data_IF_465971876075
#
_entry.id   IF_465971876075
#
_cell.length_a   1.000
_cell.length_b   1.000
_cell.length_c   1.000
_cell.angle_alpha   90.00
_cell.angle_beta   90.00
_cell.angle_gamma   90.00
#
_symmetry.space_group_name_H-M   'P 1'
#
loop_
_entity.id
_entity.type
_entity.pdbx_description
1 polymer ?
#
# COMPACT_ATOMS: atom_id res chain seq x y z
N UNK A 1 5.91 -7.27 -3.79
CA UNK A 1 6.60 -7.93 -2.66
C UNK A 1 8.11 -7.82 -2.70
N UNK A 2 8.74 -7.53 -1.51
CA UNK A 2 10.54 -7.85 -1.83
C UNK A 2 10.68 -9.15 -0.87
N UNK A 3 11.36 -10.24 -1.93
CA UNK A 3 12.39 -11.47 -1.67
C UNK A 3 13.48 -11.17 -1.27
N UNK A 4 13.56 -11.32 0.26
CA UNK A 4 15.05 -11.37 0.84
C UNK A 4 15.87 -12.97 0.43
N UNK A 5 16.52 -13.26 -0.65
CA UNK A 5 17.71 -14.46 -0.15
C UNK A 5 18.19 -14.43 1.10
N UNK A 6 18.34 -14.94 2.37
CA UNK A 6 18.99 -15.09 3.37
C UNK A 6 20.02 -16.61 3.25
N UNK A 7 20.85 -16.02 3.79
CA UNK A 7 22.12 -17.04 3.74
C UNK A 7 21.80 -18.07 5.57
N UNK A 8 21.17 -17.45 5.98
CA UNK A 8 20.40 -18.70 7.03
C UNK A 8 19.77 -19.38 7.04
N UNK A 9 20.45 -20.70 7.55
CA UNK A 9 19.70 -22.08 7.62
C UNK A 9 18.21 -21.81 8.11
N UNK A 10 17.78 -21.27 8.49
CA UNK A 10 16.20 -21.03 9.36
C UNK A 10 15.55 -20.07 8.10
N UNK A 11 15.80 -19.61 7.46
CA UNK A 11 15.27 -19.12 6.28
C UNK A 11 14.94 -20.13 5.05
N UNK A 12 15.85 -21.11 5.09
CA UNK A 12 15.84 -22.53 4.06
C UNK A 12 14.68 -23.36 4.05
N UNK A 13 13.76 -23.44 2.77
CA UNK A 13 12.58 -24.16 2.53
C UNK A 13 11.28 -23.45 2.70
N UNK A 14 11.12 -21.72 2.45
CA UNK A 14 10.26 -21.23 2.38
C UNK A 14 9.89 -19.79 1.99
N UNK A 15 9.28 -19.21 1.22
CA UNK A 15 9.17 -17.94 1.00
C UNK A 15 9.01 -17.03 2.06
N UNK A 16 9.58 -15.95 2.20
CA UNK A 16 9.28 -15.19 3.57
C UNK A 16 8.32 -13.86 2.99
N UNK A 17 7.72 -13.52 3.24
CA UNK A 17 6.93 -12.10 3.27
C UNK A 17 7.85 -11.16 4.48
N UNK A 18 8.55 -10.53 3.99
CA UNK A 18 9.32 -9.37 4.74
C UNK A 18 7.96 -8.72 5.81
N UNK A 19 8.60 -8.34 6.92
CA UNK A 19 7.61 -7.22 7.77
C UNK A 19 7.32 -5.87 7.37
N UNK A 20 6.09 -5.96 7.19
CA UNK A 20 5.22 -4.73 6.53
C UNK A 20 4.55 -3.92 7.89
N UNK A 21 4.61 -2.76 7.71
CA UNK A 21 4.39 -1.69 9.10
C UNK A 21 2.75 -1.16 8.80
N UNK A 22 2.46 -1.91 7.49
CA UNK A 22 0.73 -1.24 7.26
C UNK A 22 0.02 -3.19 7.60
N UNK A 23 -0.80 -2.86 8.94
CA UNK A 23 -1.74 -3.62 8.99
C UNK A 23 -3.22 -2.75 9.32
N UNK A 24 -4.43 -3.58 9.00
CA UNK A 24 -5.79 -3.11 8.91
C UNK A 24 -5.96 -1.61 8.26
N UNK A 25 -5.39 -1.20 7.42
CA UNK A 25 -6.11 -0.04 6.35
C UNK A 25 -6.52 -0.47 5.10
N UNK A 26 -6.76 0.26 4.67
CA UNK A 26 -7.53 0.46 3.03
C UNK A 26 -6.52 1.66 2.66
N UNK A 27 -6.15 1.22 0.95
CA UNK A 27 -4.99 2.04 -0.02
C UNK A 27 -6.07 3.42 0.09
N UNK A 28 -7.19 3.49 0.25
CA UNK A 28 -7.67 4.72 0.56
C UNK A 28 -7.44 5.65 1.93
N UNK A 29 -7.15 4.73 2.82
CA UNK A 29 -6.92 5.46 4.05
C UNK A 29 -5.34 5.55 4.17
N UNK A 30 -4.84 5.15 4.08
CA UNK A 30 -3.21 5.37 3.28
C UNK A 30 -2.75 6.39 2.36
N UNK A 31 -4.02 6.54 1.35
CA UNK A 31 -3.97 8.03 0.67
C UNK A 31 -4.26 9.14 1.37
N UNK A 32 -5.25 9.13 1.92
CA UNK A 32 -5.35 9.97 3.13
C UNK A 32 -4.70 10.51 3.85
N UNK A 33 -4.02 9.64 4.96
CA UNK A 33 -2.78 10.05 5.87
C UNK A 33 -1.43 10.81 5.16
N UNK A 34 -1.01 10.00 3.79
CA UNK A 34 -0.35 10.93 3.31
C UNK A 34 -1.07 12.13 3.02
N UNK A 35 -2.27 12.11 2.46
CA UNK A 35 -2.44 13.32 1.84
C UNK A 35 -2.45 14.66 2.96
N UNK A 36 -3.13 14.44 4.42
CA UNK A 36 -2.75 15.07 5.29
C UNK A 36 -1.44 15.37 6.09
N UNK A 37 -0.71 14.33 5.29
CA UNK A 37 0.76 14.90 6.11
C UNK A 37 1.98 16.05 5.29
N UNK A 38 0.94 15.86 3.86
CA UNK A 38 1.61 16.95 2.54
C UNK A 38 0.83 18.03 2.99
N UNK A 39 -0.30 18.12 3.04
CA UNK A 39 -1.20 19.09 2.91
C UNK A 39 -1.31 19.61 4.41
N UNK A 40 -1.75 18.98 5.92
CA UNK A 40 -2.10 19.36 6.42
C UNK A 40 -3.48 19.23 7.36
N UNK A 41 -3.82 19.31 7.86
CA UNK A 41 -5.36 19.13 8.46
C UNK A 41 -6.65 20.16 7.55
N UNK A 42 -6.10 20.76 6.66
CA UNK A 42 -7.00 21.17 5.77
C UNK A 42 -7.04 19.97 4.16
N UNK A 43 -6.40 19.17 4.89
CA UNK A 43 -6.55 17.98 3.47
C UNK A 43 -7.60 17.38 3.35
N UNK A 44 -8.17 17.57 1.44
CA UNK A 44 -9.59 17.06 1.09
C UNK A 44 -9.31 15.92 1.24
N UNK A 45 -10.30 14.95 1.84
CA UNK A 45 -9.95 13.20 1.45
C UNK A 45 -9.97 13.03 0.06
N UNK A 46 -8.76 11.92 -0.26
CA UNK A 46 -8.56 11.63 -1.49
C UNK A 46 -9.58 10.67 -2.22
N UNK A 47 -10.58 11.15 -2.97
CA UNK A 47 -11.32 9.85 -3.52
C UNK A 47 -10.64 9.12 -4.93
N UNK A 48 -11.50 8.06 -4.99
CA UNK A 48 -11.03 7.43 -6.46
C UNK A 48 -11.88 7.76 -7.00
N UNK A 49 -12.15 8.68 -7.81
CA UNK A 49 -13.52 8.97 -8.74
C UNK A 49 -13.26 8.95 -10.10
N UNK A 50 -13.92 7.25 -10.44
CA UNK A 50 -13.60 7.22 -11.97
C UNK A 50 -15.12 6.85 -12.58
N UNK A 51 -15.67 7.00 -13.54
CA UNK A 51 -16.73 6.65 -13.84
C UNK A 51 -17.49 5.72 -13.42
N UNK A 52 -18.89 5.62 -12.89
CA UNK A 52 -19.64 5.08 -11.76
C UNK A 52 -19.93 3.54 -11.77
N UNK A 53 -19.65 2.74 -11.25
CA UNK A 53 -19.96 1.55 -11.33
C UNK A 53 -20.30 0.90 -12.26
N UNK A 54 -21.46 1.19 -12.39
CA UNK A 54 -22.88 0.85 -13.44
C UNK A 54 -22.05 1.11 -14.89
N UNK A 55 -21.56 2.59 -15.18
CA UNK A 55 -21.03 2.89 -16.40
C UNK A 55 -20.08 1.77 -16.46
N UNK A 56 -18.76 1.63 -15.64
CA UNK A 56 -17.63 0.63 -16.34
C UNK A 56 -18.05 -0.47 -16.23
N UNK A 57 -19.19 -1.42 -15.26
CA UNK A 57 -19.53 -2.50 -15.94
C UNK A 57 -20.27 -2.57 -16.87
N UNK A 58 -20.92 -1.54 -17.69
CA UNK A 58 -21.40 -1.58 -19.06
C UNK A 58 -20.41 -1.23 -19.89
N UNK A 59 -19.30 -0.40 -20.28
CA UNK A 59 -18.62 -0.39 -21.07
C UNK A 59 -17.31 -1.60 -20.68
N UNK A 60 -17.30 -2.46 -19.73
CA UNK A 60 -15.80 -3.42 -19.37
C UNK A 60 -16.33 -4.65 -20.32
N UNK A 61 -17.23 -5.12 -21.36
CA UNK A 61 -16.93 -5.82 -22.28
C UNK A 61 -16.51 -5.49 -23.41
N UNK A 62 -16.39 -3.69 -23.80
CA UNK A 62 -15.70 -3.41 -24.43
C UNK A 62 -14.87 -2.86 -24.68
N UNK A 63 -14.07 -2.61 -23.22
CA UNK A 63 -12.83 -1.66 -23.12
C UNK A 63 -12.44 -2.69 -22.14
N UNK A 64 -11.16 -2.81 -21.89
CA UNK A 64 -10.00 -3.35 -21.13
C UNK A 64 -9.66 -2.67 -20.14
N UNK A 65 -9.53 -1.63 -20.16
CA UNK A 65 -9.22 -0.46 -19.44
C UNK A 65 -10.30 -0.56 -18.26
N UNK A 66 -12.07 -0.51 -18.89
CA UNK A 66 -12.65 -0.58 -18.09
C UNK A 66 -13.06 -1.72 -16.67
N UNK A 67 -12.54 -2.99 -17.07
CA UNK A 67 -12.70 -3.97 -16.42
C UNK A 67 -11.77 -4.04 -15.48
N UNK A 68 -10.19 -3.37 -15.61
CA UNK A 68 -8.91 -3.25 -14.66
C UNK A 68 -9.14 -2.20 -13.47
N UNK A 69 -9.99 -1.18 -13.95
CA UNK A 69 -10.77 -0.24 -12.81
C UNK A 69 -11.77 -0.93 -12.00
N UNK A 70 -12.66 -1.66 -12.08
CA UNK A 70 -13.69 -2.42 -11.45
C UNK A 70 -12.98 -3.32 -10.79
N UNK A 71 -11.65 -3.83 -10.96
CA UNK A 71 -11.10 -4.60 -10.07
C UNK A 71 -10.16 -3.77 -9.02
N UNK A 72 -9.54 -2.52 -9.64
CA UNK A 72 -8.59 -1.89 -8.84
C UNK A 72 -9.80 -0.80 -7.64
N UNK A 73 -10.36 -0.85 -8.26
CA UNK A 73 -12.15 -0.24 -7.49
C UNK A 73 -12.26 -0.77 -5.94
N UNK A 74 -12.13 -2.66 -5.97
CA UNK A 74 -12.71 -3.70 -5.03
C UNK A 74 -11.34 -3.58 -4.23
N UNK A 75 -9.54 -3.24 -4.66
CA UNK A 75 -8.40 -3.30 -4.47
C UNK A 75 -8.20 -1.71 -3.45
N UNK A 76 -8.67 -0.61 -3.91
CA UNK A 76 -8.28 0.65 -3.44
C UNK A 76 -9.30 0.70 -1.84
N UNK A 77 -10.71 0.25 -1.56
CA UNK A 77 -11.59 -0.31 -0.35
C UNK A 77 -11.11 -1.13 0.15
N UNK A 78 -10.56 -2.22 0.02
CA UNK A 78 -10.09 -3.64 0.60
C UNK A 78 -9.08 -3.58 1.90
N UNK A 79 -9.13 -4.44 2.49
CA UNK A 79 -8.30 -3.69 3.76
C UNK A 79 -6.85 -4.67 3.38
N UNK A 80 -6.08 -3.78 3.26
CA UNK A 80 -4.62 -4.40 3.01
C UNK A 80 -3.89 -5.15 4.31
N UNK A 81 -4.33 -6.11 4.18
CA UNK A 81 -4.01 -7.42 5.38
C UNK A 81 -2.60 -7.97 4.56
N UNK A 82 -1.18 -8.25 5.11
CA UNK A 82 -0.35 -8.90 4.99
C UNK A 82 0.24 -9.64 6.36
N UNK A 83 0.03 -10.99 5.98
CA UNK A 83 0.52 -11.64 7.73
C UNK A 83 2.08 -11.78 7.25
N UNK A 84 2.94 -11.48 8.36
CA UNK A 84 4.22 -11.13 8.21
C UNK A 84 4.64 -11.84 9.92
N UNK A 85 3.55 -12.78 10.37
CA UNK A 85 3.90 -12.98 11.98
C UNK A 85 4.89 -13.97 12.19
N UNK A 86 5.02 -14.99 11.08
CA UNK A 86 5.93 -15.98 10.82
C UNK A 86 7.38 -15.64 10.48
N UNK A 87 7.47 -14.46 9.75
CA UNK A 87 8.57 -13.93 9.96
C UNK A 87 9.49 -12.98 11.10
N UNK A 88 8.52 -12.63 11.66
CA UNK A 88 8.82 -11.55 12.56
C UNK A 88 8.78 -12.96 13.81
N UNK A 89 8.41 -13.69 14.37
CA UNK A 89 8.71 -14.80 15.09
C UNK A 89 9.95 -15.11 14.91
N UNK A 90 10.76 -15.68 13.23
CA UNK A 90 11.94 -16.44 13.13
C UNK A 90 12.81 -15.32 13.07
N UNK A 91 12.68 -14.03 12.49
CA UNK A 91 13.94 -13.67 12.79
C UNK A 91 13.76 -12.96 13.56
N UNK A 92 13.15 -12.26 14.52
CA UNK A 92 13.10 -11.58 15.67
C UNK A 92 13.10 -9.75 15.27
N UNK A 93 12.80 -9.87 13.65
CA UNK A 93 12.67 -8.07 12.87
C UNK A 93 11.47 -7.92 12.87
N UNK A 94 11.33 -6.66 13.21
CA UNK A 94 9.85 -6.19 13.06
C UNK A 94 9.82 -4.92 11.92
N UNK A 95 8.76 -4.68 11.02
CA UNK A 95 8.45 -3.37 10.37
C UNK A 95 9.19 -2.36 11.48
N UNK A 96 9.28 -0.98 10.92
CA UNK A 96 9.23 0.59 11.48
C UNK A 96 7.88 0.55 11.09
N UNK A 97 7.51 1.00 12.46
CA UNK A 97 6.10 1.73 13.14
C UNK A 97 5.76 2.66 11.78
N UNK A 98 3.97 1.95 11.62
CA UNK A 98 3.66 2.97 10.09
C UNK A 98 3.87 4.48 10.16
N UNK A 99 3.37 4.88 11.28
CA UNK A 99 3.76 6.82 11.11
C UNK A 99 5.39 7.51 11.15
N UNK A 100 5.94 6.53 11.83
CA UNK A 100 7.65 6.69 11.47
C UNK A 100 7.94 6.44 9.99
N UNK A 101 7.48 5.54 9.29
CA UNK A 101 7.71 5.23 7.41
C UNK A 101 6.95 5.72 6.72
N UNK A 102 5.80 6.82 7.36
CA UNK A 102 4.87 7.19 6.38
C UNK A 102 5.52 8.62 6.38
N UNK A 103 6.09 9.30 7.66
CA UNK A 103 7.08 10.54 8.15
C UNK A 103 8.07 10.71 7.21
N UNK A 104 8.74 9.30 7.05
CA UNK A 104 10.01 9.18 6.78
C UNK A 104 10.07 8.75 4.68
N UNK A 105 8.93 8.69 4.19
CA UNK A 105 8.65 8.32 3.00
C UNK A 105 8.07 9.71 2.28
N UNK A 106 7.06 10.67 3.14
CA UNK A 106 6.94 11.83 3.15
C UNK A 106 8.04 12.87 2.81
N UNK A 107 8.96 13.12 3.89
CA UNK A 107 9.74 14.10 3.74
C UNK A 107 10.83 13.59 2.84
N UNK A 108 11.45 12.34 2.11
CA UNK A 108 12.10 11.51 1.15
C UNK A 108 11.45 12.21 -0.52
N UNK A 109 9.74 11.99 -0.76
CA UNK A 109 9.12 12.49 -2.13
C UNK A 109 9.64 14.17 -1.81
N UNK A 110 9.27 14.90 -0.75
CA UNK A 110 9.58 16.18 -0.54
C UNK A 110 11.34 16.78 -1.36
N UNK A 111 12.16 16.19 -0.26
CA UNK A 111 13.79 15.91 -0.77
C UNK A 111 13.48 15.63 -2.31
N UNK A 112 12.68 14.86 -2.80
CA UNK A 112 13.21 14.20 -3.93
C UNK A 112 13.00 15.42 -5.27
N UNK A 113 11.74 15.74 -5.00
CA UNK A 113 11.03 17.16 -5.49
C UNK A 113 12.16 18.49 -5.93
N UNK A 114 12.26 18.54 -4.88
CA UNK A 114 13.59 20.39 -4.74
C UNK A 114 14.80 19.79 -5.05
N UNK A 115 14.90 18.41 -5.82
CA UNK A 115 16.41 18.41 -6.18
C UNK A 115 16.09 18.29 -7.56
N UNK A 116 15.20 18.13 -8.05
CA UNK A 116 14.64 18.05 -9.92
C UNK A 116 14.34 20.04 -10.57
#
# INVERSE_FOLDING_TARGET
>A
ALAIVSMESKAFDKFWICPHSIHDKTIQAIANDISVKIHGEGAKPVKFSVLSNFLLYLMSPFMEFASEMIEMIDFWTKDYRVNDEDFCNTFGIRATPYDQALTELVDFYLESKENQ
#
